data_IF_544275215558
#
_entry.id   IF_544275215558
#
_cell.length_a   1.000
_cell.length_b   1.000
_cell.length_c   1.000
_cell.angle_alpha   90.00
_cell.angle_beta   90.00
_cell.angle_gamma   90.00
#
_symmetry.space_group_name_H-M   'P 1'
#
loop_
_entity.id
_entity.type
_entity.pdbx_description
1 polymer ?
#
# COMPACT_ATOMS: atom_id res chain seq x y z
N UNK A 1 -43.31 -20.60 12.03
CA UNK A 1 -43.12 -20.43 10.60
C UNK A 1 -41.66 -19.25 10.99
N UNK A 2 -42.64 -17.77 10.95
CA UNK A 2 -41.46 -17.04 11.07
C UNK A 2 -40.22 -17.62 11.83
N UNK A 3 -40.28 -17.93 13.01
CA UNK A 3 -39.28 -17.98 13.96
C UNK A 3 -38.45 -19.29 13.27
N UNK A 4 -38.56 -19.72 12.44
CA UNK A 4 -37.91 -21.27 11.09
C UNK A 4 -37.44 -19.96 10.08
N UNK A 5 -38.37 -19.29 9.49
CA UNK A 5 -37.46 -18.55 8.36
C UNK A 5 -36.44 -17.73 8.80
N UNK A 6 -36.84 -16.97 10.05
CA UNK A 6 -35.59 -16.29 10.93
C UNK A 6 -34.04 -17.12 11.46
N UNK A 7 -34.49 -18.47 11.72
CA UNK A 7 -33.23 -18.97 12.20
C UNK A 7 -32.92 -19.63 10.97
N UNK A 8 -33.31 -19.86 9.72
CA UNK A 8 -32.90 -19.99 7.90
C UNK A 8 -31.60 -18.80 8.02
N UNK A 9 -32.65 -17.42 7.76
CA UNK A 9 -31.72 -16.95 7.60
C UNK A 9 -30.64 -16.18 8.04
N UNK A 10 -30.70 -16.35 10.13
CA UNK A 10 -29.44 -16.47 10.65
C UNK A 10 -28.42 -17.42 10.44
N UNK A 11 -29.09 -18.89 10.05
CA UNK A 11 -27.50 -19.62 9.97
C UNK A 11 -27.17 -19.28 8.22
N UNK A 12 -27.92 -19.29 7.44
CA UNK A 12 -27.11 -18.54 6.10
C UNK A 12 -26.35 -17.40 5.98
N UNK A 13 -26.38 -16.19 7.09
CA UNK A 13 -25.41 -15.21 7.25
C UNK A 13 -24.70 -15.58 7.84
N UNK A 14 -24.45 -16.82 8.99
CA UNK A 14 -23.44 -17.08 9.53
C UNK A 14 -22.51 -17.92 8.49
N UNK A 15 -22.74 -18.75 7.51
CA UNK A 15 -22.35 -19.75 6.60
C UNK A 15 -21.56 -18.59 5.83
N UNK A 16 -22.24 -17.55 5.09
CA UNK A 16 -21.67 -16.21 4.87
C UNK A 16 -20.26 -16.05 5.28
N UNK A 17 -20.35 -15.61 6.54
CA UNK A 17 -18.89 -15.03 7.33
C UNK A 17 -18.07 -16.17 6.98
N UNK A 18 -18.76 -17.17 7.82
CA UNK A 18 -17.35 -18.46 7.69
C UNK A 18 -16.52 -18.27 6.17
N UNK A 19 -17.50 -18.25 5.01
CA UNK A 19 -16.97 -18.44 4.08
C UNK A 19 -15.99 -17.35 3.82
N UNK A 20 -16.27 -16.22 4.47
CA UNK A 20 -16.05 -14.84 3.85
C UNK A 20 -14.24 -14.61 4.34
N UNK A 21 -14.53 -15.07 5.64
CA UNK A 21 -13.40 -15.04 6.86
C UNK A 21 -12.12 -16.22 6.09
N UNK A 22 -12.62 -17.74 5.59
CA UNK A 22 -11.71 -18.30 4.86
C UNK A 22 -11.42 -17.86 3.75
N UNK A 23 -12.09 -17.00 2.78
CA UNK A 23 -11.48 -16.45 1.52
C UNK A 23 -10.41 -15.30 1.61
N UNK A 24 -10.80 -14.92 2.84
CA UNK A 24 -9.56 -13.73 3.20
C UNK A 24 -8.35 -14.22 4.15
N UNK A 25 -8.51 -15.69 4.67
CA UNK A 25 -7.33 -16.23 5.04
C UNK A 25 -6.56 -17.11 4.02
N UNK A 26 -7.24 -17.29 2.67
CA UNK A 26 -6.54 -17.94 1.48
C UNK A 26 -6.14 -17.02 0.64
N UNK A 27 -6.97 -15.66 0.97
CA UNK A 27 -6.28 -14.38 0.09
C UNK A 27 -4.87 -13.82 0.16
N UNK A 28 -4.85 -13.51 1.39
CA UNK A 28 -3.51 -13.27 2.52
C UNK A 28 -2.60 -14.45 2.57
N UNK A 29 -3.14 -15.38 2.23
CA UNK A 29 -1.73 -16.36 2.32
C UNK A 29 -1.19 -16.68 1.04
N UNK A 30 -2.35 -16.12 -0.11
CA UNK A 30 -1.82 -16.55 -1.88
C UNK A 30 -0.84 -15.22 -2.07
N UNK A 31 -1.08 -14.10 -0.96
CA UNK A 31 -0.54 -12.54 -1.30
C UNK A 31 0.84 -13.06 -0.81
N UNK A 32 1.07 -13.68 -0.15
CA UNK A 32 2.36 -14.12 0.99
C UNK A 32 2.99 -15.22 0.06
N UNK A 33 2.42 -15.94 -0.54
CA UNK A 33 3.17 -16.79 -1.59
C UNK A 33 3.88 -16.47 -2.43
N UNK A 34 2.68 -15.35 -3.58
CA UNK A 34 2.97 -14.71 -4.48
C UNK A 34 4.62 -13.21 -4.10
N UNK A 35 4.15 -13.06 -3.19
CA UNK A 35 5.23 -11.76 -2.71
C UNK A 35 6.36 -12.39 -2.68
N UNK A 36 6.68 -13.47 -1.93
CA UNK A 36 7.98 -13.93 -1.66
C UNK A 36 8.87 -15.03 -2.89
N UNK A 37 7.67 -15.36 -4.20
CA UNK A 37 8.09 -15.63 -5.06
C UNK A 37 9.08 -14.01 -6.14
N UNK A 38 7.94 -13.34 -5.89
CA UNK A 38 8.70 -11.97 -6.40
C UNK A 38 10.11 -11.18 -5.44
N UNK A 39 10.17 -11.57 -4.36
CA UNK A 39 11.50 -11.44 -3.56
C UNK A 39 12.70 -12.15 -4.60
N UNK A 40 12.22 -13.55 -4.45
CA UNK A 40 13.19 -14.63 -4.67
C UNK A 40 13.82 -14.25 -6.49
N UNK A 41 12.80 -13.81 -7.50
CA UNK A 41 13.04 -13.13 -8.45
C UNK A 41 13.59 -11.96 -8.62
N UNK A 42 13.93 -11.45 -7.72
CA UNK A 42 14.85 -10.31 -7.39
C UNK A 42 14.52 -8.60 -7.23
N UNK A 43 12.65 -9.10 -6.76
CA UNK A 43 11.81 -7.92 -7.24
C UNK A 43 12.57 -6.87 -4.85
N UNK A 44 12.77 -5.52 -5.13
CA UNK A 44 12.99 -5.11 -4.54
C UNK A 44 11.88 -4.20 -3.67
N UNK A 45 11.06 -5.01 -2.98
CA UNK A 45 10.20 -4.53 -2.46
C UNK A 45 10.02 -4.10 -0.84
N UNK A 46 9.47 -3.01 -0.13
CA UNK A 46 9.60 -2.64 1.03
C UNK A 46 9.05 -3.87 1.72
N UNK A 47 10.38 -4.33 3.24
CA UNK A 47 10.13 -5.46 3.82
C UNK A 47 8.69 -5.55 4.84
N UNK A 48 8.30 -3.89 5.17
CA UNK A 48 7.28 -4.02 6.11
C UNK A 48 5.94 -4.19 5.37
N UNK A 49 5.74 -4.36 3.80
CA UNK A 49 4.39 -4.86 3.01
C UNK A 49 4.30 -6.16 3.32
N UNK A 50 5.47 -7.26 3.13
CA UNK A 50 5.41 -8.28 3.39
C UNK A 50 5.18 -8.74 4.95
N UNK A 51 5.55 -8.27 5.77
CA UNK A 51 5.31 -8.49 7.22
C UNK A 51 4.12 -7.88 7.45
N UNK A 52 3.48 -7.33 6.86
CA UNK A 52 1.70 -6.80 6.99
C UNK A 52 0.83 -8.15 6.40
N UNK A 53 1.48 -8.97 4.99
CA UNK A 53 0.57 -9.22 4.91
C UNK A 53 0.68 -10.76 5.76
N UNK A 54 1.95 -10.91 6.40
CA UNK A 54 1.79 -12.41 7.00
C UNK A 54 0.63 -11.89 8.32
N UNK A 55 0.96 -10.71 8.86
CA UNK A 55 0.59 -10.41 10.06
C UNK A 55 -1.13 -10.62 9.81
N UNK A 56 -1.45 -10.44 8.85
CA UNK A 56 -2.95 -10.21 8.35
C UNK A 56 -3.43 -11.71 7.89
N UNK A 57 -2.91 -12.36 7.38
CA UNK A 57 -2.87 -14.22 7.43
C UNK A 57 -3.62 -14.36 9.15
N UNK A 58 -2.30 -13.99 9.74
CA UNK A 58 -2.48 -14.31 11.06
C UNK A 58 -3.57 -13.85 11.91
N UNK A 59 -4.03 -12.73 11.57
CA UNK A 59 -5.06 -11.80 11.99
C UNK A 59 -6.66 -12.58 11.39
N UNK A 60 -6.69 -12.84 10.01
CA UNK A 60 -7.99 -13.53 9.65
C UNK A 60 -7.81 -14.94 10.23
N UNK A 61 -6.94 -15.42 10.49
CA UNK A 61 -7.14 -16.98 10.55
C UNK A 61 -8.16 -17.19 12.43
N UNK A 62 -7.29 -16.05 12.92
CA UNK A 62 -7.85 -15.85 14.84
C UNK A 62 -9.27 -15.28 14.03
N UNK A 63 -9.59 -14.49 13.61
CA UNK A 63 -11.09 -14.39 13.37
C UNK A 63 -11.92 -15.56 12.54
N UNK A 64 -11.49 -16.45 11.93
CA UNK A 64 -12.04 -17.25 11.11
C UNK A 64 -12.40 -18.27 12.67
N UNK A 65 -11.91 -18.35 13.69
CA UNK A 65 -11.40 -19.60 14.99
C UNK A 65 -12.95 -19.23 16.16
N UNK A 66 -12.75 -17.41 15.94
CA UNK A 66 -13.67 -17.04 16.77
C UNK A 66 -15.24 -17.25 16.80
N UNK A 67 -15.15 -17.76 18.25
CA UNK A 67 -17.18 -18.55 18.18
C UNK A 67 -17.88 -17.35 18.00
N UNK A 68 -19.49 -17.92 17.74
CA UNK A 68 -20.52 -17.17 17.92
C UNK A 68 -20.51 -16.30 19.02
N UNK A 69 -20.47 -15.09 19.30
CA UNK A 69 -20.52 -14.59 20.58
C UNK A 69 -21.41 -13.29 20.84
N UNK A 70 -21.58 -12.82 21.55
CA UNK A 70 -22.27 -11.21 22.07
C UNK A 70 -21.16 -10.24 21.77
N UNK A 71 -20.29 -10.61 21.71
CA UNK A 71 -18.96 -9.75 21.30
C UNK A 71 -18.32 -9.73 19.70
N UNK A 72 -18.77 -10.70 19.26
CA UNK A 72 -18.55 -11.41 17.80
C UNK A 72 -19.68 -10.25 17.22
N UNK A 73 -21.02 -10.39 17.14
CA UNK A 73 -21.81 -9.96 16.63
C UNK A 73 -21.98 -8.69 16.81
N UNK A 74 -21.56 -7.69 17.63
CA UNK A 74 -21.68 -6.76 17.95
C UNK A 74 -20.42 -5.98 17.00
N UNK A 75 -19.30 -6.31 17.08
CA UNK A 75 -17.50 -6.04 15.68
C UNK A 75 -18.93 -6.52 14.34
N UNK A 76 -19.07 -7.59 14.22
CA UNK A 76 -19.36 -7.83 12.99
C UNK A 76 -19.96 -6.59 11.80
N UNK A 77 -20.74 -6.05 12.05
CA UNK A 77 -21.44 -5.26 11.36
C UNK A 77 -19.85 -4.00 10.93
N UNK A 78 -19.47 -3.38 11.84
CA UNK A 78 -18.52 -2.67 11.52
C UNK A 78 -17.16 -3.18 10.98
N UNK A 79 -16.94 -4.53 11.27
CA UNK A 79 -16.19 -5.40 10.53
C UNK A 79 -16.05 -5.67 8.66
N UNK A 80 -17.67 -5.63 8.69
CA UNK A 80 -18.11 -5.63 7.22
C UNK A 80 -18.03 -4.09 6.38
N UNK A 81 -18.20 -3.66 7.19
CA UNK A 81 -18.51 -2.08 6.54
C UNK A 81 -16.85 -1.96 6.16
N UNK A 82 -15.80 -2.28 7.13
CA UNK A 82 -14.54 -1.81 6.72
C UNK A 82 -14.12 -2.42 5.67
N UNK A 83 -14.42 -3.93 5.79
CA UNK A 83 -14.31 -5.08 4.47
C UNK A 83 -14.74 -4.91 3.36
N UNK A 84 -15.65 -4.09 3.05
CA UNK A 84 -16.13 -3.46 1.82
C UNK A 84 -15.36 -2.33 1.68
N UNK A 85 -15.11 -1.21 2.45
CA UNK A 85 -14.41 -0.26 2.35
C UNK A 85 -12.57 -0.73 1.71
N UNK A 86 -12.58 -1.23 2.49
CA UNK A 86 -11.31 -2.07 1.71
C UNK A 86 -11.19 -2.79 0.50
N UNK A 87 -12.08 -3.48 0.45
CA UNK A 87 -12.01 -3.74 -0.91
C UNK A 87 -12.38 -2.55 -2.00
N UNK A 88 -12.86 -1.55 -1.87
CA UNK A 88 -12.32 -0.33 -2.77
C UNK A 88 -11.48 0.35 -2.99
N UNK A 89 -10.76 0.49 -2.05
CA UNK A 89 -9.21 0.99 -1.55
C UNK A 89 -8.38 0.11 -2.36
N UNK A 90 -8.34 -1.43 -2.41
CA UNK A 90 -7.76 -2.14 -2.74
C UNK A 90 -8.18 -2.46 -4.62
N UNK A 91 -9.81 -2.12 -5.03
CA UNK A 91 -9.83 -2.05 -6.67
C UNK A 91 -8.93 -0.72 -7.15
N UNK A 92 -8.98 -0.03 -6.11
CA UNK A 92 -8.13 1.95 -6.37
C UNK A 92 -6.70 1.29 -6.63
N UNK A 93 -5.97 1.02 -5.82
CA UNK A 93 -4.28 0.82 -5.84
C UNK A 93 -4.55 -0.81 -6.84
N UNK A 94 -5.17 -1.48 -6.76
CA UNK A 94 -5.09 -2.19 -8.47
C UNK A 94 -4.77 -1.66 -9.43
N UNK A 95 -5.65 -0.89 -10.23
CA UNK A 95 -5.75 -0.02 -10.87
C UNK A 95 -4.55 1.03 -11.03
N UNK A 96 -4.31 1.19 -10.10
CA UNK A 96 -3.08 2.37 -9.84
C UNK A 96 -1.76 1.37 -9.50
N UNK A 97 -1.64 0.22 -9.69
CA UNK A 97 -0.49 -0.61 -9.79
C UNK A 97 0.30 -0.97 -11.00
N UNK A 98 -1.69 -1.54 -11.86
CA UNK A 98 -1.47 -1.98 -13.08
C UNK A 98 -0.91 -0.83 -13.92
N UNK A 99 -1.45 0.47 -14.08
CA UNK A 99 -1.25 1.82 -14.41
C UNK A 99 0.12 2.11 -14.23
N UNK A 100 1.36 2.01 -13.40
CA UNK A 100 2.62 2.11 -13.19
C UNK A 100 3.40 0.86 -13.30
N UNK A 101 2.60 -0.03 -14.06
CA UNK A 101 3.43 -0.81 -14.89
C UNK A 101 3.72 -0.76 -16.81
N UNK A 102 2.34 -1.01 -16.98
CA UNK A 102 2.27 0.02 -18.16
C UNK A 102 2.97 1.40 -18.38
N UNK A 103 3.43 2.02 -17.66
CA UNK A 103 4.25 3.66 -18.25
C UNK A 103 6.08 2.91 -17.86
N UNK A 104 6.18 2.14 -17.30
CA UNK A 104 7.31 1.27 -17.19
C UNK A 104 7.25 0.24 -18.34
N UNK A 105 6.54 -0.07 -18.72
CA UNK A 105 6.58 -0.90 -19.83
C UNK A 105 6.82 -0.24 -21.06
N UNK A 106 5.78 0.96 -21.71
CA UNK A 106 6.10 1.86 -22.74
C UNK A 106 7.36 2.90 -22.51
N UNK A 107 8.06 2.43 -21.53
CA UNK A 107 8.81 3.53 -21.41
C UNK A 107 10.35 2.64 -21.82
N UNK A 108 9.99 1.34 -22.53
CA UNK A 108 11.27 0.19 -23.27
C UNK A 108 11.88 -0.10 -21.85
N UNK A 109 11.75 0.16 -20.42
CA UNK A 109 11.93 -0.77 -19.79
C UNK A 109 11.74 -2.58 -18.90
N UNK A 110 10.41 -2.93 -19.91
CA UNK A 110 10.50 -4.43 -20.69
C UNK A 110 9.34 -4.74 -21.84
N UNK A 111 9.21 -6.08 -22.10
CA UNK A 111 9.41 -6.32 -23.82
C UNK A 111 7.79 -6.28 -24.43
N UNK A 112 8.35 -5.66 -25.43
CA UNK A 112 6.83 -5.40 -26.39
C UNK A 112 5.60 -6.76 -26.48
N UNK A 113 4.40 -6.97 -25.70
CA UNK A 113 3.61 -7.48 -26.62
C UNK A 113 2.31 -6.81 -25.98
N UNK A 114 1.75 -5.98 -26.86
CA UNK A 114 0.78 -5.23 -26.06
C UNK A 114 -0.80 -5.89 -25.58
N UNK A 115 -1.65 -5.62 -24.97
CA UNK A 115 -2.98 -5.54 -25.27
C UNK A 115 -3.71 -4.26 -24.57
N UNK A 116 -4.45 -3.43 -25.53
CA UNK A 116 -5.06 -2.34 -25.80
C UNK A 116 -6.51 -2.27 -24.83
N UNK A 117 -6.77 -1.83 -23.96
CA UNK A 117 -7.98 -1.55 -23.04
C UNK A 117 -7.68 0.51 -23.25
N UNK A 118 -8.48 0.97 -23.85
CA UNK A 118 -8.70 2.59 -24.16
C UNK A 118 -9.37 3.12 -22.92
N UNK A 119 -9.13 4.39 -22.91
CA UNK A 119 -10.26 5.03 -22.90
C UNK A 119 -10.78 5.88 -21.89
N UNK A 120 -11.03 4.96 -21.11
CA UNK A 120 -12.33 5.45 -19.28
C UNK A 120 -11.34 5.69 -18.06
N UNK A 121 -9.64 4.94 -17.63
CA UNK A 121 -9.35 5.09 -16.65
C UNK A 121 -8.08 5.81 -16.80
N UNK A 122 -7.84 6.57 -17.66
CA UNK A 122 -6.43 7.93 -18.19
C UNK A 122 -6.58 8.99 -17.04
N UNK A 123 -7.81 9.12 -16.38
CA UNK A 123 -8.17 10.43 -16.01
C UNK A 123 -7.62 10.42 -14.98
N UNK A 124 -7.61 9.04 -13.74
CA UNK A 124 -7.10 8.55 -12.43
C UNK A 124 -5.31 8.59 -12.59
N UNK A 125 -5.09 9.16 -13.57
CA UNK A 125 -2.93 8.42 -13.80
C UNK A 125 -2.41 9.81 -13.58
N UNK A 126 -2.87 10.75 -13.03
CA UNK A 126 -1.91 11.99 -13.31
C UNK A 126 -1.21 12.52 -11.84
N UNK A 127 -1.51 11.80 -10.79
CA UNK A 127 -0.86 12.22 -9.13
C UNK A 127 -1.34 10.67 -8.35
N UNK A 128 -0.11 10.01 -7.84
CA UNK A 128 -0.23 8.62 -7.17
C UNK A 128 -0.88 9.65 -6.02
N UNK A 129 -1.12 11.00 -5.59
CA UNK A 129 -1.85 11.52 -4.59
C UNK A 129 -3.34 11.23 -4.38
N UNK A 130 -4.04 10.86 -5.55
CA UNK A 130 -5.15 10.73 -5.77
C UNK A 130 -5.64 9.31 -4.71
N UNK A 131 -4.85 8.20 -4.86
CA UNK A 131 -5.11 6.91 -3.74
C UNK A 131 -4.82 7.39 -2.60
N UNK A 132 -3.68 7.92 -2.19
CA UNK A 132 -3.40 8.28 -0.95
C UNK A 132 -4.28 8.83 0.61
N UNK A 133 -5.21 9.78 0.00
CA UNK A 133 -6.63 9.85 1.24
C UNK A 133 -7.26 9.23 1.17
N UNK A 134 -8.18 7.88 0.23
CA UNK A 134 -8.64 6.85 0.33
C UNK A 134 -7.76 5.28 1.04
N UNK A 135 -6.43 5.83 1.46
CA UNK A 135 -5.43 4.78 1.74
C UNK A 135 -5.55 5.18 3.47
N UNK A 136 -5.56 6.86 3.86
CA UNK A 136 -5.19 7.45 4.97
C UNK A 136 -6.78 7.07 5.65
N UNK A 137 -7.90 7.19 4.75
CA UNK A 137 -8.88 6.99 5.92
C UNK A 137 -8.95 5.47 5.89
N UNK A 138 -8.71 4.74 5.49
CA UNK A 138 -8.60 3.01 5.82
C UNK A 138 -8.03 2.72 6.91
N UNK A 139 -6.57 3.37 7.30
CA UNK A 139 -5.66 3.25 8.54
C UNK A 139 -6.79 3.94 9.07
N UNK A 140 -7.01 5.33 9.27
CA UNK A 140 -8.29 5.32 10.33
C UNK A 140 -8.41 4.98 10.69
N UNK A 141 -10.02 4.61 9.73
CA UNK A 141 -10.88 3.20 10.37
C UNK A 141 -10.10 2.15 10.62
N UNK A 142 -9.12 1.60 10.13
CA UNK A 142 -8.62 0.38 10.92
C UNK A 142 -8.05 0.18 12.47
N UNK A 143 -7.66 2.08 12.55
CA UNK A 143 -6.91 2.70 13.88
C UNK A 143 -8.57 2.13 14.84
N UNK A 144 -9.18 2.50 14.17
CA UNK A 144 -11.06 2.86 14.91
C UNK A 144 -11.20 1.33 15.33
N UNK A 145 -11.28 0.69 14.50
CA UNK A 145 -11.34 -1.19 14.71
C UNK A 145 -10.78 -1.64 15.93
N UNK A 146 -9.70 -1.34 15.92
CA UNK A 146 -8.53 -1.48 16.92
C UNK A 146 -8.98 -0.81 18.56
N UNK A 147 -9.46 -0.21 18.19
CA UNK A 147 -10.23 0.65 19.67
C UNK A 147 -11.16 -0.19 19.97
N UNK A 148 -12.52 -0.39 19.17
CA UNK A 148 -13.87 -0.71 19.52
C UNK A 148 -13.20 -2.30 19.73
N UNK A 149 -12.33 -2.93 19.12
CA UNK A 149 -12.30 -4.40 19.83
C UNK A 149 -11.39 -4.68 21.35
N UNK A 150 -10.77 -3.27 21.51
CA UNK A 150 -10.03 -3.21 22.68
C UNK A 150 -11.15 -2.65 23.79
N UNK A 151 -12.12 -1.85 23.49
CA UNK A 151 -13.08 -1.86 24.59
C UNK A 151 -14.04 -2.43 24.22
N UNK A 152 -14.61 -3.85 23.28
CA UNK A 152 -15.18 -4.90 23.73
C UNK A 152 -14.73 -5.56 24.56
N UNK A 153 -13.20 -6.08 24.31
CA UNK A 153 -12.30 -6.95 25.03
C UNK A 153 -12.16 -6.57 26.76
N UNK A 154 -12.69 -5.27 27.01
CA UNK A 154 -12.96 -4.89 28.30
C UNK A 154 -14.13 -5.37 29.03
N UNK A 155 -15.04 -5.25 28.50
CA UNK A 155 -16.15 -5.74 28.77
C UNK A 155 -16.71 -6.83 29.47
N UNK A 156 -17.41 -7.20 30.52
CA UNK A 156 -17.83 -8.23 31.50
C UNK A 156 -18.51 -9.73 30.85
N UNK A 157 -18.76 -9.76 29.73
CA UNK A 157 -19.33 -10.63 29.30
C UNK A 157 -18.59 -11.12 28.24
N UNK A 158 -16.80 -10.47 28.30
CA UNK A 158 -16.19 -11.39 26.78
C UNK A 158 -15.04 -11.83 27.75
N UNK A 159 -15.33 -13.06 27.27
CA UNK A 159 -14.55 -14.01 28.12
C UNK A 159 -13.32 -14.63 26.92
N UNK A 160 -13.34 -14.40 25.99
CA UNK A 160 -12.48 -14.70 24.19
C UNK A 160 -11.07 -14.29 24.12
N UNK A 161 -10.51 -14.65 24.79
CA UNK A 161 -9.05 -14.24 24.29
C UNK A 161 -8.59 -13.47 22.67
N UNK A 162 -9.42 -14.62 21.90
CA UNK A 162 -9.63 -13.73 20.41
C UNK A 162 -9.92 -12.31 20.33
N UNK A 163 -11.16 -11.87 20.97
CA UNK A 163 -11.00 -10.30 20.65
C UNK A 163 -9.98 -9.05 21.14
N UNK A 164 -9.34 -9.83 22.38
CA UNK A 164 -7.65 -9.09 22.58
C UNK A 164 -6.58 -9.22 21.71
N UNK A 165 -6.84 -10.00 20.99
CA UNK A 165 -5.72 -10.63 19.49
C UNK A 165 -5.59 -10.02 18.85
N UNK A 166 -6.95 -9.57 18.23
CA UNK A 166 -7.26 -8.82 17.28
C UNK A 166 -7.51 -7.79 17.13
N UNK A 167 -7.79 -7.06 18.76
CA UNK A 167 -7.32 -5.76 18.82
C UNK A 167 -6.18 -5.19 18.57
N UNK A 168 -5.14 -6.29 19.84
CA UNK A 168 -3.44 -5.97 19.34
C UNK A 168 -2.81 -5.94 18.09
N UNK A 169 -3.22 -7.17 17.31
CA UNK A 169 -2.75 -7.07 15.94
C UNK A 169 -3.20 -5.87 15.20
N UNK A 170 -4.39 -5.31 14.90
CA UNK A 170 -5.13 -4.37 14.22
C UNK A 170 -4.39 -3.26 14.65
N UNK A 171 -4.31 -2.79 15.92
CA UNK A 171 -3.21 -1.97 16.59
C UNK A 171 -2.17 -1.61 15.59
N UNK A 172 -1.25 -2.61 15.99
CA UNK A 172 0.20 -2.84 15.19
C UNK A 172 -0.18 -2.69 13.78
N UNK A 173 -0.82 -3.43 12.66
CA UNK A 173 -1.33 -3.03 12.10
C UNK A 173 -1.17 -1.48 11.16
N UNK A 174 -2.12 -0.88 11.86
CA UNK A 174 -2.73 0.58 11.76
C UNK A 174 -1.43 1.43 12.03
N UNK A 175 -1.06 1.09 12.95
CA UNK A 175 0.20 2.43 13.61
C UNK A 175 1.27 2.13 12.69
N UNK A 176 1.80 0.58 12.12
CA UNK A 176 2.60 0.71 11.18
C UNK A 176 2.20 1.34 10.27
N UNK A 177 1.08 0.60 9.34
CA UNK A 177 0.37 1.91 8.34
C UNK A 177 0.57 3.24 8.26
N UNK A 178 -0.10 3.67 9.20
CA UNK A 178 0.28 5.41 9.79
C UNK A 178 1.62 5.71 9.40
N UNK A 179 2.68 5.25 9.88
CA UNK A 179 4.22 5.52 10.14
C UNK A 179 4.78 5.71 8.49
N UNK A 180 4.26 4.70 7.86
CA UNK A 180 4.45 4.17 6.63
C UNK A 180 4.10 5.64 5.63
N UNK A 181 2.79 5.96 5.87
CA UNK A 181 2.19 7.20 5.19
C UNK A 181 3.09 8.61 5.33
N UNK A 182 2.69 8.13 6.81
CA UNK A 182 3.73 9.40 7.60
C UNK A 182 5.26 9.99 6.74
N UNK A 183 5.67 8.93 6.38
CA UNK A 183 7.28 8.75 6.26
C UNK A 183 7.33 9.25 4.46
N UNK A 184 5.89 8.86 3.39
CA UNK A 184 6.15 9.20 2.23
C UNK A 184 5.61 10.52 2.41
N UNK A 185 4.50 10.88 2.97
CA UNK A 185 4.20 12.59 3.08
C UNK A 185 5.56 12.93 3.47
N UNK A 186 6.09 13.14 4.34
CA UNK A 186 7.47 13.64 4.71
C UNK A 186 8.42 14.06 3.63
N UNK A 187 8.63 12.83 2.89
CA UNK A 187 9.23 12.58 1.65
C UNK A 187 8.86 13.33 1.00
N UNK A 188 7.95 13.74 0.51
CA UNK A 188 7.16 14.35 -0.40
C UNK A 188 7.28 16.05 0.00
N UNK A 189 6.55 16.57 1.50
CA UNK A 189 7.00 17.96 1.67
C UNK A 189 8.34 18.58 1.96
N UNK A 190 9.13 17.41 2.57
CA UNK A 190 10.73 17.98 2.60
C UNK A 190 11.32 17.21 1.54
N UNK A 191 11.84 17.33 0.40
CA UNK A 191 12.43 16.56 -0.94
C UNK A 191 13.79 17.09 -0.42
N UNK A 192 14.78 16.04 -0.09
CA UNK A 192 16.70 16.40 0.60
C UNK A 192 16.97 17.28 -0.64
N UNK A 193 18.02 17.95 -1.01
CA UNK A 193 18.56 18.98 -1.48
C UNK A 193 19.39 18.24 -3.05
N UNK A 194 19.12 16.81 -3.10
CA UNK A 194 19.38 15.83 -3.80
C UNK A 194 18.66 15.91 -4.65
N UNK A 195 17.38 15.48 -4.03
CA UNK A 195 16.11 15.25 -4.86
C UNK A 195 15.36 16.46 -5.63
N UNK A 196 15.39 17.44 -4.94
CA UNK A 196 15.28 19.13 -5.76
C UNK A 196 16.10 19.35 -6.84
N UNK A 197 17.42 18.95 -6.32
CA UNK A 197 18.59 19.34 -8.11
C UNK A 197 18.02 18.01 -8.78
N UNK A 198 18.07 16.91 -8.46
CA UNK A 198 17.57 16.05 -9.97
C UNK A 198 16.07 16.36 -10.59
N UNK A 199 15.43 16.91 -9.51
CA UNK A 199 13.78 17.65 -9.91
C UNK A 199 14.10 18.36 -11.36
N UNK A 200 15.31 19.28 -10.58
CA UNK A 200 15.32 20.98 -11.73
C UNK A 200 16.08 20.57 -12.91
N UNK A 201 17.16 19.77 -12.65
CA UNK A 201 17.99 19.34 -14.01
C UNK A 201 17.01 18.36 -14.55
N UNK A 202 16.45 17.30 -14.43
CA UNK A 202 16.03 16.39 -15.50
C UNK A 202 14.33 17.46 -15.51
N UNK A 203 14.07 18.17 -15.50
CA UNK A 203 12.95 19.45 -16.10
C UNK A 203 13.78 19.75 -16.94
N UNK A 204 15.00 20.39 -17.11
CA UNK A 204 15.69 21.55 -17.33
C UNK A 204 16.27 20.40 -18.77
N UNK A 205 16.49 19.38 -18.93
CA UNK A 205 16.62 18.34 -19.79
C UNK A 205 15.91 18.02 -20.69
N UNK A 206 14.46 17.56 -19.92
CA UNK A 206 13.69 16.79 -20.50
C UNK A 206 12.68 18.00 -21.55
N UNK A 207 13.21 19.20 -21.51
CA UNK A 207 12.08 19.77 -22.31
C UNK A 207 13.08 20.29 -23.57
N UNK A 208 14.32 20.12 -23.47
CA UNK A 208 15.23 20.08 -24.85
C UNK A 208 15.70 18.77 -25.51
N UNK A 209 15.15 17.61 -24.97
CA UNK A 209 15.24 16.04 -25.61
C UNK A 209 13.95 16.26 -26.49
N UNK A 210 13.67 16.49 -27.42
CA UNK A 210 12.76 16.83 -28.39
C UNK A 210 13.42 15.71 -29.58
N UNK A 211 12.52 15.03 -30.60
CA UNK A 211 12.74 14.59 -31.48
C UNK A 211 13.37 14.77 -32.60
N UNK A 212 14.64 14.80 -33.15
CA UNK A 212 15.58 15.92 -33.86
C UNK A 212 16.87 16.40 -33.19
N UNK A 213 17.26 16.22 -32.32
CA UNK A 213 18.19 16.30 -31.78
C UNK A 213 19.55 15.25 -32.17
N UNK A 214 20.52 15.36 -32.79
CA UNK A 214 21.16 14.52 -33.30
C UNK A 214 22.12 13.73 -31.61
N UNK A 215 22.45 12.73 -31.98
CA UNK A 215 23.33 11.65 -31.22
C UNK A 215 24.26 11.73 -30.81
N UNK A 216 25.39 12.94 -30.80
CA UNK A 216 26.70 13.29 -30.23
C UNK A 216 26.14 14.83 -29.67
N UNK A 217 24.81 15.45 -29.67
CA UNK A 217 24.80 16.37 -28.51
C UNK A 217 23.74 15.77 -28.05
N UNK A 218 22.89 14.72 -27.95
CA UNK A 218 22.42 13.94 -26.74
C UNK A 218 23.82 13.21 -25.78
N UNK A 219 24.42 12.69 -26.32
CA UNK A 219 25.79 11.96 -25.35
C UNK A 219 26.54 13.03 -24.56
N UNK A 220 26.63 14.52 -25.10
CA UNK A 220 27.45 15.36 -24.36
C UNK A 220 26.33 16.53 -23.38
N UNK A 221 24.86 16.33 -23.95
CA UNK A 221 24.31 16.60 -23.09
C UNK A 221 23.76 15.25 -21.47
N UNK A 222 24.08 14.32 -21.91
CA UNK A 222 23.75 12.77 -21.35
C UNK A 222 25.28 12.77 -19.90
N UNK A 223 26.34 13.14 -20.54
CA UNK A 223 27.64 13.87 -20.12
C UNK A 223 27.54 14.50 -18.99
N UNK A 224 26.83 16.07 -19.56
CA UNK A 224 26.61 17.42 -18.52
C UNK A 224 25.65 16.96 -17.42
N UNK A 225 24.78 16.53 -17.57
CA UNK A 225 23.65 16.19 -16.92
C UNK A 225 24.62 15.12 -15.79
N UNK A 226 25.26 14.29 -16.06
CA UNK A 226 26.13 13.21 -15.11
C UNK A 226 27.24 14.23 -14.48
N UNK A 227 27.55 15.48 -14.85
CA UNK A 227 28.30 16.18 -14.27
C UNK A 227 27.68 17.01 -13.00
N UNK A 228 26.47 17.34 -13.45
CA UNK A 228 25.46 18.31 -12.68
C UNK A 228 24.77 17.58 -11.77
N UNK A 229 24.65 16.17 -11.36
CA UNK A 229 24.47 15.68 -10.77
C UNK A 229 25.27 15.44 -9.55
N UNK A 230 26.53 15.28 -9.68
CA UNK A 230 27.85 15.18 -8.90
C UNK A 230 27.47 16.28 -7.88
N UNK A 231 27.45 16.15 -6.54
CA UNK A 231 27.63 17.26 -5.73
C UNK A 231 28.51 17.95 -5.60
N UNK A 232 29.11 19.37 -5.74
CA UNK A 232 30.52 19.90 -5.46
C UNK A 232 30.64 19.86 -3.94
N UNK A 233 31.03 18.61 -3.50
CA UNK A 233 31.76 18.19 -1.95
C UNK A 233 32.90 19.31 -2.34
N UNK A 234 32.90 20.42 -1.92
CA UNK A 234 33.73 21.82 -1.27
C UNK A 234 34.90 21.12 -1.43
N UNK A 235 35.81 21.37 -2.72
CA UNK A 235 36.76 22.02 -2.09
C UNK A 235 37.05 23.53 -0.82
N UNK A 236 37.43 22.51 0.25
CA UNK A 236 37.82 23.77 1.40
C UNK A 236 38.72 22.64 2.17
N UNK A 237 40.35 22.77 1.22
CA UNK A 237 41.30 21.70 1.95
C UNK A 237 42.77 21.71 0.99
N UNK A 238 42.51 23.84 0.94
CA UNK A 238 44.39 23.83 0.00
C UNK A 238 44.20 25.33 0.11
N UNK A 239 44.98 26.21 1.06
CA UNK A 239 45.28 27.51 1.09
C UNK A 239 45.47 27.91 2.10
N UNK A 240 46.26 28.10 3.23
CA UNK A 240 47.72 29.24 2.66
C UNK A 240 48.76 28.24 3.40
N UNK A 241 49.76 27.76 3.23
CA UNK A 241 50.92 28.60 3.67
C UNK A 241 51.87 29.58 3.72
N UNK A 242 52.07 30.73 4.32
CA UNK A 242 53.34 31.89 4.70
C UNK A 242 52.67 32.43 5.97
N UNK A 243 53.57 31.67 7.19
CA UNK A 243 54.18 32.75 7.95
C UNK A 243 54.79 32.23 9.53
#
# INVERSE_FOLDING_TARGET
REIAWFKVEETSARVLDIVFHFLLVWYYCTLTIRERILIANGSRIKGWWNIYHFISTVCASILLIWPSSISYDEFRDQFMLFSLYLNIVHCIQYQYQVGCLYKLHALGQRHPMDITVDGFMSWMFRRMTFTLPFLFGAYIFELYNAYSLYYISRQPYCHEWQVLAVAIISFIQASGNIITVCMVIRQKLFPSSRMALRWTVSRKYSVVASPGVDSITQMEMTQKYRTDEKPEDNVNGNDEQSN
#
